data_IF_709596950487
#
_entry.id   IF_709596950487
#
_cell.length_a   1.000
_cell.length_b   1.000
_cell.length_c   1.000
_cell.angle_alpha   90.00
_cell.angle_beta   90.00
_cell.angle_gamma   90.00
#
_symmetry.space_group_name_H-M   'P 1'
#
loop_
_entity.id
_entity.type
_entity.pdbx_description
1 polymer ?
#
# COMPACT_ATOMS: atom_id res chain seq x y z
N UNK A 1 17.56 35.67 68.45
CA UNK A 1 17.96 34.59 67.45
C UNK A 1 17.70 33.50 66.66
N UNK A 2 16.18 33.23 66.50
CA UNK A 2 15.78 32.19 65.74
C UNK A 2 15.43 32.49 64.31
N UNK A 3 15.00 33.61 63.93
CA UNK A 3 14.97 34.52 62.74
C UNK A 3 15.64 34.44 61.51
N UNK A 4 17.06 34.18 61.82
CA UNK A 4 18.38 34.96 61.19
C UNK A 4 18.67 33.37 60.51
N UNK A 5 18.37 32.27 60.92
CA UNK A 5 18.69 30.47 60.10
C UNK A 5 17.88 30.29 59.21
N UNK A 6 16.85 30.31 59.35
CA UNK A 6 15.53 30.48 58.42
C UNK A 6 15.90 31.04 56.91
N UNK A 7 16.65 32.01 57.17
CA UNK A 7 16.43 33.07 55.96
C UNK A 7 17.63 32.37 55.11
N UNK A 8 18.58 31.66 55.34
CA UNK A 8 19.86 31.19 55.01
C UNK A 8 19.37 29.94 54.41
N UNK A 9 18.88 29.04 55.18
CA UNK A 9 18.60 27.33 54.22
C UNK A 9 17.40 27.84 53.17
N UNK A 10 16.30 28.47 53.08
CA UNK A 10 15.47 28.94 51.95
C UNK A 10 16.43 28.98 50.83
N UNK A 11 17.22 30.62 51.21
CA UNK A 11 17.99 30.63 49.80
C UNK A 11 19.44 29.46 49.70
N UNK A 12 19.48 28.87 50.41
CA UNK A 12 20.28 27.74 49.86
C UNK A 12 19.18 26.60 49.17
N UNK A 13 18.51 26.31 49.49
CA UNK A 13 17.69 25.25 48.53
C UNK A 13 16.75 26.28 47.18
N UNK A 14 16.86 26.93 47.40
CA UNK A 14 16.36 28.03 45.80
C UNK A 14 17.97 27.80 45.03
N UNK A 15 18.85 28.18 45.59
CA UNK A 15 20.06 28.18 45.21
C UNK A 15 20.65 27.30 44.04
N UNK A 16 19.97 25.43 45.10
CA UNK A 16 19.88 24.35 44.62
C UNK A 16 18.97 24.12 43.16
N UNK A 17 17.56 24.37 43.43
CA UNK A 17 16.53 24.24 42.73
C UNK A 17 17.14 25.07 41.17
N UNK A 18 17.30 26.01 41.65
CA UNK A 18 17.91 27.01 40.23
C UNK A 18 19.07 26.02 39.51
N UNK A 19 19.81 25.92 40.81
CA UNK A 19 21.13 25.30 39.39
C UNK A 19 20.77 23.67 38.98
N UNK A 20 19.95 23.02 39.70
CA UNK A 20 18.92 22.05 38.64
C UNK A 20 18.29 22.64 37.63
N UNK A 21 17.63 23.44 37.50
CA UNK A 21 16.98 23.64 36.48
C UNK A 21 17.90 24.34 35.86
N UNK A 22 19.36 24.96 35.69
CA UNK A 22 19.73 25.29 35.21
C UNK A 22 20.31 24.30 34.59
N UNK A 23 20.83 23.35 35.23
CA UNK A 23 21.09 21.81 34.87
C UNK A 23 20.18 21.31 33.68
N UNK A 24 19.35 21.41 33.82
CA UNK A 24 18.06 20.59 33.26
C UNK A 24 17.65 21.49 31.63
N UNK A 25 17.84 22.83 31.89
CA UNK A 25 17.79 24.05 30.68
C UNK A 25 19.14 23.90 30.00
N UNK A 26 20.31 23.53 30.50
CA UNK A 26 21.52 23.11 29.68
C UNK A 26 21.42 22.15 28.98
N UNK A 27 20.76 20.83 29.71
CA UNK A 27 20.48 19.61 29.14
C UNK A 27 19.66 19.27 27.71
N UNK A 28 18.45 20.38 27.95
CA UNK A 28 17.67 20.76 26.98
C UNK A 28 18.33 21.63 25.93
N UNK A 29 18.89 22.18 26.01
CA UNK A 29 19.70 23.33 25.24
C UNK A 29 21.50 22.34 24.73
N UNK A 30 21.78 21.55 25.52
CA UNK A 30 22.99 20.90 24.64
C UNK A 30 22.76 19.46 24.20
N UNK A 31 21.74 18.89 24.33
CA UNK A 31 20.97 17.58 23.51
C UNK A 31 20.39 17.92 22.34
N UNK A 32 21.16 19.06 21.50
CA UNK A 32 20.10 19.41 20.43
C UNK A 32 20.52 20.14 19.30
N UNK A 33 22.33 19.08 19.42
CA UNK A 33 23.10 19.81 18.21
C UNK A 33 23.85 18.37 17.22
N UNK A 34 22.58 17.59 17.23
CA UNK A 34 22.93 16.53 16.27
C UNK A 34 23.75 17.60 14.35
N UNK A 35 24.64 17.62 14.49
CA UNK A 35 25.69 18.16 13.46
C UNK A 35 24.96 17.08 12.26
N UNK A 36 23.71 17.32 12.01
CA UNK A 36 23.70 16.76 10.62
C UNK A 36 24.33 17.23 9.66
N UNK A 37 25.89 16.36 9.17
CA UNK A 37 26.38 16.90 8.06
C UNK A 37 25.52 17.61 7.13
N UNK A 38 25.83 18.62 6.90
CA UNK A 38 24.70 19.45 5.78
C UNK A 38 25.55 18.97 4.41
N UNK A 39 25.48 17.78 4.33
CA UNK A 39 25.75 17.70 2.55
C UNK A 39 24.58 18.55 2.10
N UNK A 40 25.62 19.51 1.11
CA UNK A 40 24.26 20.26 -0.26
C UNK A 40 24.07 18.74 -1.22
N UNK A 41 24.92 18.13 -0.84
CA UNK A 41 24.59 17.45 -1.97
C UNK A 41 23.21 16.19 -1.85
N UNK A 42 21.98 15.90 -2.69
CA UNK A 42 21.54 15.10 -2.62
C UNK A 42 21.72 14.04 -3.68
N UNK A 43 21.09 12.87 -2.74
CA UNK A 43 21.61 11.61 -3.58
C UNK A 43 20.18 11.09 -4.44
N UNK A 44 19.74 10.80 -5.35
CA UNK A 44 18.47 9.94 -5.97
C UNK A 44 18.81 8.65 -6.38
N UNK A 45 18.16 7.85 -5.17
CA UNK A 45 18.17 6.50 -6.37
C UNK A 45 17.06 6.13 -6.99
N UNK A 46 17.30 5.53 -8.15
CA UNK A 46 15.80 4.76 -8.90
C UNK A 46 16.78 3.18 -9.29
N UNK A 47 15.48 2.37 -8.71
CA UNK A 47 15.32 1.04 -9.09
C UNK A 47 14.41 1.07 -10.21
N UNK A 48 14.56 0.18 -11.16
CA UNK A 48 14.00 -0.27 -12.16
C UNK A 48 13.83 -1.88 -11.65
N UNK A 49 12.56 -2.52 -11.69
CA UNK A 49 12.35 -4.18 -11.91
C UNK A 49 12.77 -4.81 -12.76
N UNK A 50 13.46 -5.52 -13.02
CA UNK A 50 13.08 -6.48 -14.41
C UNK A 50 14.62 -5.90 -15.35
N UNK A 51 14.83 -4.63 -14.93
CA UNK A 51 15.68 -4.39 -16.19
C UNK A 51 17.53 -5.14 -16.60
N UNK A 52 16.34 -5.14 -17.48
CA UNK A 52 17.96 -6.09 -18.41
C UNK A 52 18.92 -5.52 -18.99
N UNK A 53 20.15 -5.61 -18.22
CA UNK A 53 21.62 -5.20 -19.06
C UNK A 53 21.70 -4.89 -20.62
N UNK A 54 21.48 -6.21 -21.12
CA UNK A 54 21.69 -6.38 -22.46
C UNK A 54 20.76 -5.25 -23.49
N UNK A 55 19.56 -6.07 -22.72
CA UNK A 55 18.32 -4.73 -23.44
C UNK A 55 18.82 -3.90 -23.83
N UNK A 56 19.01 -2.77 -21.98
CA UNK A 56 19.31 -1.90 -21.93
C UNK A 56 20.74 -0.51 -23.14
N UNK A 57 21.46 -1.82 -23.19
CA UNK A 57 22.65 -1.48 -24.19
C UNK A 57 22.56 -1.33 -25.60
N UNK A 58 21.62 -2.43 -26.04
CA UNK A 58 20.90 -2.35 -27.20
C UNK A 58 20.19 -0.86 -27.81
N UNK A 59 19.13 -0.69 -27.09
CA UNK A 59 18.45 0.38 -26.74
C UNK A 59 19.08 1.85 -27.02
N UNK A 60 20.04 1.60 -25.99
CA UNK A 60 21.00 2.96 -26.29
C UNK A 60 21.47 3.58 -27.26
N UNK A 61 22.22 1.53 -27.67
CA UNK A 61 23.00 2.19 -29.19
C UNK A 61 22.04 2.09 -30.41
N UNK A 62 20.80 1.50 -30.54
CA UNK A 62 19.89 2.26 -31.27
C UNK A 62 19.43 3.60 -31.21
N UNK A 63 20.04 4.57 -30.30
CA UNK A 63 19.22 5.95 -29.75
C UNK A 63 17.55 5.90 -29.49
N UNK A 64 17.02 4.87 -29.10
CA UNK A 64 15.52 4.90 -28.42
C UNK A 64 15.83 5.24 -26.83
N UNK A 65 16.84 4.83 -26.16
CA UNK A 65 16.73 5.69 -24.67
C UNK A 65 18.16 6.71 -24.46
N UNK A 66 18.03 7.89 -25.19
CA UNK A 66 19.63 8.82 -25.10
C UNK A 66 19.36 9.55 -23.39
N UNK A 67 18.14 9.66 -22.79
CA UNK A 67 18.67 9.88 -21.20
C UNK A 67 19.82 8.72 -20.74
N UNK A 68 19.75 7.46 -20.65
CA UNK A 68 20.56 6.48 -20.21
C UNK A 68 21.89 6.85 -20.75
N UNK A 69 22.11 6.94 -22.22
CA UNK A 69 22.42 7.43 -23.13
C UNK A 69 23.77 8.18 -22.04
N UNK A 70 22.82 9.52 -22.38
CA UNK A 70 24.16 10.40 -21.28
C UNK A 70 24.48 10.25 -19.84
N UNK A 71 23.66 9.60 -19.39
CA UNK A 71 23.90 8.85 -17.62
C UNK A 71 25.63 8.10 -18.27
N UNK A 72 25.44 7.05 -18.88
CA UNK A 72 26.14 6.32 -19.17
C UNK A 72 27.55 6.97 -19.46
N UNK A 73 27.70 7.86 -20.38
CA UNK A 73 28.50 8.51 -21.09
C UNK A 73 29.49 9.62 -19.76
N UNK A 74 28.20 10.14 -19.05
CA UNK A 74 28.86 11.65 -17.53
C UNK A 74 29.44 10.42 -16.54
N UNK A 75 28.89 9.22 -16.48
CA UNK A 75 28.99 8.67 -15.21
C UNK A 75 29.47 7.48 -15.87
N UNK A 76 29.23 6.12 -14.93
CA UNK A 76 29.01 4.98 -15.35
C UNK A 76 28.37 3.97 -15.26
N UNK A 77 28.56 2.82 -15.92
CA UNK A 77 27.56 1.82 -16.64
C UNK A 77 28.00 0.53 -16.15
N UNK A 78 27.79 -0.20 -15.15
CA UNK A 78 28.22 -1.67 -15.13
C UNK A 78 27.20 -2.52 -14.94
N UNK A 79 27.08 -3.84 -15.42
CA UNK A 79 26.30 -4.17 -14.88
C UNK A 79 26.62 -5.23 -13.37
N UNK A 80 25.45 -5.31 -12.84
CA UNK A 80 25.39 -5.95 -11.26
C UNK A 80 25.15 -7.19 -11.18
N UNK A 81 25.59 -8.18 -10.89
CA UNK A 81 25.25 -9.76 -10.21
C UNK A 81 23.50 -9.58 -9.35
N UNK A 82 22.90 -10.20 -9.80
CA UNK A 82 21.36 -10.32 -9.46
C UNK A 82 21.43 -11.69 -8.15
N UNK A 83 20.22 -10.99 -7.28
CA UNK A 83 20.61 -12.11 -5.91
C UNK A 83 20.31 -13.59 -6.33
N UNK A 84 20.70 -14.49 -5.26
CA UNK A 84 20.10 -16.38 -6.23
C UNK A 84 19.69 -16.64 -4.51
N UNK A 85 17.98 -16.74 -4.98
CA UNK A 85 16.95 -17.03 -5.93
C UNK A 85 16.94 -15.57 -7.35
N UNK A 86 16.81 -15.26 -8.18
CA UNK A 86 16.63 -14.02 -9.06
C UNK A 86 15.15 -13.86 -9.09
N UNK A 87 15.00 -13.81 -7.89
CA UNK A 87 13.05 -12.87 -7.83
C UNK A 87 13.29 -11.71 -7.10
N UNK A 88 12.19 -10.55 -7.22
CA UNK A 88 12.11 -9.42 -7.23
C UNK A 88 12.24 -9.28 -5.43
N UNK A 89 11.64 -9.94 -4.86
CA UNK A 89 11.21 -9.60 -3.28
C UNK A 89 12.58 -10.26 -2.66
N UNK A 90 13.23 -10.77 -3.10
CA UNK A 90 14.74 -11.50 -2.94
C UNK A 90 15.99 -10.01 -3.31
N UNK A 91 15.66 -9.88 -4.16
CA UNK A 91 16.86 -8.59 -5.18
C UNK A 91 16.62 -7.61 -3.98
N UNK A 92 15.36 -7.36 -3.96
CA UNK A 92 14.74 -5.80 -3.30
C UNK A 92 15.13 -6.22 -1.40
N UNK A 93 15.18 -7.41 -1.20
CA UNK A 93 15.57 -7.25 0.25
C UNK A 93 16.77 -7.36 0.38
N UNK A 94 18.15 -7.87 -0.80
CA UNK A 94 19.07 -7.34 -0.39
C UNK A 94 18.99 -6.48 -0.82
N UNK A 95 18.80 -5.51 -1.70
CA UNK A 95 19.25 -3.83 -1.64
C UNK A 95 19.17 -2.87 -0.36
N UNK A 96 17.67 -3.50 0.17
CA UNK A 96 16.95 -2.85 0.92
C UNK A 96 18.10 -2.72 2.66
N UNK A 97 18.57 -4.08 2.78
CA UNK A 97 19.39 -4.52 3.67
C UNK A 97 21.04 -4.58 3.70
N UNK A 98 21.63 -4.54 2.18
CA UNK A 98 22.95 -5.31 2.29
C UNK A 98 22.98 -6.60 2.54
N UNK A 99 22.17 -7.61 3.02
CA UNK A 99 22.36 -9.22 3.36
C UNK A 99 22.14 -10.03 2.42
N UNK A 100 22.59 -11.34 2.23
CA UNK A 100 22.09 -12.10 1.49
C UNK A 100 20.26 -12.64 1.97
N UNK A 101 19.91 -13.88 1.29
CA UNK A 101 18.86 -14.37 1.73
C UNK A 101 18.55 -15.25 2.66
N UNK A 102 19.83 -15.48 3.30
CA UNK A 102 20.03 -16.33 4.55
C UNK A 102 19.81 -15.50 5.68
N UNK A 103 20.53 -14.03 5.35
CA UNK A 103 20.32 -12.76 6.65
C UNK A 103 18.89 -11.94 6.25
N UNK A 104 18.28 -11.86 5.46
CA UNK A 104 16.70 -11.22 5.44
C UNK A 104 15.98 -11.86 5.75
N UNK A 105 16.24 -13.20 5.63
CA UNK A 105 15.19 -14.60 5.59
C UNK A 105 14.03 -14.46 4.04
N UNK A 106 14.11 -13.83 3.43
CA UNK A 106 13.29 -13.60 1.60
C UNK A 106 13.85 -14.84 0.94
N UNK A 107 13.25 -15.88 0.97
CA UNK A 107 13.66 -16.57 -0.68
C UNK A 107 12.80 -16.69 -1.85
N UNK A 108 11.73 -16.19 -1.95
CA UNK A 108 10.17 -16.15 -2.71
C UNK A 108 9.39 -15.30 -2.27
N UNK A 109 8.46 -15.34 -3.34
CA UNK A 109 7.05 -14.19 -3.10
C UNK A 109 6.12 -15.09 -2.13
N UNK A 110 6.58 -16.34 -2.15
CA UNK A 110 5.86 -17.36 -1.09
C UNK A 110 6.36 -18.01 0.04
N UNK A 111 6.41 -18.45 0.66
CA UNK A 111 6.97 -19.48 1.41
C UNK A 111 5.78 -19.88 1.78
N UNK A 112 6.71 -21.58 2.74
CA UNK A 112 5.89 -22.82 3.45
C UNK A 112 5.72 -22.54 4.46
N UNK A 113 4.81 -23.18 5.22
CA UNK A 113 4.82 -23.53 6.49
C UNK A 113 5.37 -24.82 6.59
N UNK A 114 6.25 -25.10 7.48
CA UNK A 114 7.00 -26.39 7.39
C UNK A 114 6.00 -27.33 8.17
N UNK A 115 5.42 -27.00 8.74
CA UNK A 115 4.19 -28.12 9.75
C UNK A 115 3.02 -27.91 9.06
N UNK A 116 2.49 -27.71 8.52
CA UNK A 116 1.46 -27.50 8.29
C UNK A 116 1.17 -27.45 6.61
N UNK A 117 2.18 -27.07 5.82
CA UNK A 117 2.42 -26.90 4.27
C UNK A 117 1.79 -26.13 3.81
N UNK A 118 1.08 -25.33 4.32
CA UNK A 118 -0.02 -23.78 3.82
C UNK A 118 1.12 -23.41 3.15
N UNK A 119 1.27 -22.84 2.31
CA UNK A 119 1.69 -21.62 1.44
C UNK A 119 1.31 -20.10 2.08
N UNK A 120 2.09 -19.14 2.23
CA UNK A 120 1.80 -17.71 3.24
C UNK A 120 3.11 -16.85 2.31
N UNK A 121 2.55 -15.36 2.16
CA UNK A 121 3.24 -14.72 1.68
C UNK A 121 4.52 -14.27 2.31
N UNK A 122 6.47 -14.33 1.77
CA UNK A 122 7.13 -13.99 2.13
C UNK A 122 7.50 -12.80 2.75
N UNK A 123 7.01 -11.90 2.43
CA UNK A 123 7.01 -10.82 2.65
C UNK A 123 6.60 -9.83 3.57
N UNK A 124 5.25 -10.38 4.17
CA UNK A 124 4.39 -9.96 5.19
C UNK A 124 3.66 -10.60 5.80
N UNK A 125 2.97 -10.60 7.10
CA UNK A 125 1.85 -11.54 7.38
C UNK A 125 1.20 -10.56 8.55
N UNK A 126 -0.19 -10.96 8.21
CA UNK A 126 -1.25 -10.47 8.89
C UNK A 126 -1.48 -11.78 10.01
N UNK A 127 -1.45 -11.12 11.04
CA UNK A 127 -2.41 -11.91 12.33
C UNK A 127 -3.75 -11.45 12.85
N UNK A 128 -5.22 -12.76 12.77
CA UNK A 128 -6.01 -12.00 13.52
C UNK A 128 -5.47 -11.59 15.11
N UNK A 129 -6.70 -10.64 15.56
CA UNK A 129 -6.71 -10.55 16.93
C UNK A 129 -6.66 -12.10 17.93
N UNK A 130 -5.76 -12.24 18.85
CA UNK A 130 -5.37 -13.14 19.03
C UNK A 130 -6.40 -13.48 20.18
N UNK A 131 -7.00 -12.54 20.80
CA UNK A 131 -8.08 -12.47 22.14
C UNK A 131 -9.52 -12.12 21.23
N UNK A 132 -10.01 -12.85 21.11
CA UNK A 132 -11.79 -12.58 20.63
C UNK A 132 -12.93 -13.09 21.63
N UNK A 133 -13.89 -12.34 21.95
CA UNK A 133 -15.22 -12.92 22.52
C UNK A 133 -15.88 -13.42 21.77
N UNK A 134 -16.86 -15.00 21.49
CA UNK A 134 -17.90 -14.54 20.80
C UNK A 134 -19.03 -14.58 21.37
N UNK A 135 -19.55 -13.72 21.02
CA UNK A 135 -21.47 -13.11 21.51
C UNK A 135 -22.55 -13.69 20.03
N UNK A 136 -22.98 -14.51 19.85
CA UNK A 136 -23.84 -15.01 19.01
C UNK A 136 -23.00 -15.22 17.80
N UNK A 137 -23.28 -14.71 16.77
CA UNK A 137 -22.71 -14.63 15.29
C UNK A 137 -21.13 -13.28 15.59
N UNK A 138 -21.55 -12.71 16.43
CA UNK A 138 -20.14 -11.73 16.64
C UNK A 138 -19.00 -12.17 17.06
N UNK A 139 -18.04 -11.99 16.56
CA UNK A 139 -16.49 -12.00 17.42
C UNK A 139 -15.97 -10.41 17.58
N UNK A 140 -15.90 -10.32 19.32
CA UNK A 140 -15.72 -9.17 20.08
C UNK A 140 -13.76 -9.07 19.83
N UNK A 141 -13.26 -8.39 19.48
CA UNK A 141 -11.44 -8.56 19.55
C UNK A 141 -11.61 -7.72 20.93
N UNK A 142 -10.56 -8.50 22.19
CA UNK A 142 -10.10 -7.21 22.82
C UNK A 142 -8.40 -6.96 22.62
N UNK A 143 -8.27 -7.53 21.17
CA UNK A 143 -6.38 -6.69 20.19
C UNK A 143 -6.46 -6.80 18.94
N UNK A 144 -6.06 -5.70 18.76
CA UNK A 144 -5.62 -5.40 17.42
C UNK A 144 -5.12 -6.65 16.76
N UNK A 145 -5.25 -6.73 15.19
CA UNK A 145 -4.78 -7.34 14.36
C UNK A 145 -3.56 -6.82 13.61
N UNK A 146 -2.23 -7.51 13.50
CA UNK A 146 -1.18 -6.92 13.52
C UNK A 146 -0.67 -7.50 11.90
N UNK A 147 -0.16 -6.35 11.53
CA UNK A 147 0.09 -6.81 10.08
C UNK A 147 2.00 -6.70 10.54
N UNK A 148 2.75 -7.94 10.14
CA UNK A 148 4.21 -8.47 10.43
C UNK A 148 5.12 -8.18 8.81
N UNK A 149 5.99 -7.21 9.19
CA UNK A 149 7.44 -7.18 8.48
C UNK A 149 7.82 -8.62 8.27
N UNK A 150 8.24 -9.44 7.39
CA UNK A 150 9.21 -10.88 7.71
C UNK A 150 10.12 -10.77 7.17
N UNK A 151 10.98 -9.67 6.35
CA UNK A 151 11.91 -9.34 5.88
C UNK A 151 12.88 -8.72 7.08
N UNK A 152 13.81 -9.57 7.47
CA UNK A 152 14.87 -9.02 8.71
C UNK A 152 16.22 -8.38 8.03
N UNK A 153 16.86 -7.48 9.26
CA UNK A 153 18.14 -6.88 8.60
C UNK A 153 17.33 -5.56 8.97
N UNK A 154 18.16 -4.41 8.83
CA UNK A 154 17.94 -2.97 9.15
C UNK A 154 18.05 -2.26 7.92
N UNK A 155 16.80 -1.69 7.60
CA UNK A 155 17.22 -1.13 6.10
C UNK A 155 18.28 -0.22 6.15
N UNK A 156 18.57 0.20 5.23
CA UNK A 156 19.76 1.19 4.75
C UNK A 156 18.83 2.83 5.12
N UNK A 157 17.62 3.07 4.78
CA UNK A 157 17.56 4.36 5.12
C UNK A 157 17.14 4.44 6.84
N UNK A 158 17.05 3.30 7.84
CA UNK A 158 16.95 3.52 9.06
C UNK A 158 18.23 3.73 9.44
N UNK A 159 19.25 3.25 8.79
CA UNK A 159 21.11 4.05 9.00
C UNK A 159 21.02 5.25 8.72
N UNK A 160 20.70 6.09 7.79
CA UNK A 160 20.53 7.15 7.13
C UNK A 160 20.00 7.79 8.47
N UNK A 161 18.70 7.45 8.77
CA UNK A 161 18.20 7.98 10.09
C UNK A 161 18.83 8.00 11.51
N UNK A 162 18.93 7.32 11.46
CA UNK A 162 20.70 7.21 12.92
C UNK A 162 22.05 8.04 12.41
N UNK A 163 22.16 8.43 11.39
CA UNK A 163 23.09 9.44 11.40
C UNK A 163 22.42 11.00 10.70
N UNK A 164 20.91 11.01 11.45
CA UNK A 164 20.31 12.04 11.27
C UNK A 164 20.27 13.06 9.30
N UNK A 165 20.83 11.98 8.56
CA UNK A 165 20.26 12.19 7.28
C UNK A 165 18.89 12.03 6.63
N UNK A 166 18.17 12.79 6.78
CA UNK A 166 16.46 13.02 5.90
C UNK A 166 16.32 12.11 4.70
N UNK A 167 15.47 11.10 4.87
CA UNK A 167 15.36 10.29 3.50
C UNK A 167 13.91 10.50 3.28
N UNK A 168 13.85 9.89 1.97
CA UNK A 168 12.44 9.79 0.90
C UNK A 168 12.65 8.62 0.36
N UNK A 169 11.86 7.65 0.91
CA UNK A 169 11.49 6.13 0.32
C UNK A 169 9.90 5.85 -0.30
N UNK A 170 9.94 5.66 -1.31
CA UNK A 170 8.50 5.54 -2.52
C UNK A 170 8.60 4.64 -3.06
N UNK A 171 7.70 3.51 -2.97
CA UNK A 171 7.02 2.47 -3.77
C UNK A 171 8.35 1.55 -3.66
N UNK A 172 9.65 1.40 -2.46
CA UNK A 172 9.95 0.11 -2.48
C UNK A 172 9.74 -1.11 -2.21
N UNK A 173 10.04 -2.29 -3.08
CA UNK A 173 9.25 -3.76 -2.79
C UNK A 173 9.82 -4.11 -1.30
N UNK A 174 8.96 -5.19 -1.07
CA UNK A 174 9.50 -5.71 0.53
C UNK A 174 9.42 -4.82 1.84
N UNK A 175 9.03 -3.54 1.52
CA UNK A 175 8.74 -2.77 2.56
C UNK A 175 7.61 -2.69 2.68
N UNK A 176 6.42 -3.82 3.28
CA UNK A 176 5.03 -3.73 3.91
C UNK A 176 4.95 -4.42 4.23
N UNK A 177 4.59 -4.40 5.56
CA UNK A 177 4.36 -3.11 6.55
C UNK A 177 5.55 -2.26 6.45
N UNK A 178 5.50 -0.96 6.21
CA UNK A 178 6.97 -0.22 6.43
C UNK A 178 7.68 -0.60 7.45
N UNK A 179 9.01 -0.48 7.49
CA UNK A 179 9.70 -0.43 9.23
C UNK A 179 9.78 0.88 9.42
N UNK A 180 9.15 0.83 10.97
CA UNK A 180 9.30 1.86 11.78
C UNK A 180 10.40 2.92 11.93
N UNK A 181 10.27 3.92 11.09
CA UNK A 181 11.26 5.26 10.97
C UNK A 181 10.73 6.29 10.86
N UNK A 182 11.71 7.05 11.18
CA UNK A 182 11.08 8.70 11.08
C UNK A 182 11.64 9.29 9.12
N UNK A 183 11.77 8.20 8.63
CA UNK A 183 11.97 8.83 6.87
C UNK A 183 10.55 8.32 6.62
N UNK A 184 10.45 9.67 5.31
CA UNK A 184 9.01 9.59 4.61
C UNK A 184 9.30 8.18 3.86
N UNK A 185 8.09 7.33 4.51
CA UNK A 185 8.18 6.16 3.38
C UNK A 185 6.93 5.41 2.99
N UNK A 186 6.52 5.34 1.70
CA UNK A 186 5.44 4.82 1.40
C UNK A 186 5.92 2.83 0.70
N UNK A 187 4.87 2.54 1.12
CA UNK A 187 5.19 0.85 0.70
C UNK A 187 4.98 0.65 -0.81
N UNK A 188 6.06 -0.30 -1.01
CA UNK A 188 5.73 -0.98 -2.65
C UNK A 188 5.17 -2.33 -2.71
N UNK A 189 5.55 -3.04 -3.79
CA UNK A 189 5.15 -4.60 -3.93
C UNK A 189 5.07 -4.97 -2.77
N UNK A 190 4.68 -5.73 -2.32
CA UNK A 190 4.22 -6.50 -1.50
C UNK A 190 2.86 -6.20 -0.29
N UNK A 191 2.64 -4.54 -0.78
CA UNK A 191 1.47 -3.94 -0.81
C UNK A 191 0.08 -4.71 -1.01
N UNK A 192 -0.86 -5.25 0.03
CA UNK A 192 -2.21 -5.75 -0.80
C UNK A 192 -3.51 -4.83 -1.00
N UNK A 193 -4.16 -5.35 -1.68
CA UNK A 193 -5.59 -4.18 -1.63
C UNK A 193 -6.25 -4.18 -0.29
N UNK A 194 -7.67 -4.16 -0.47
CA UNK A 194 -8.16 -4.08 0.99
C UNK A 194 -9.02 -6.08 0.93
N UNK A 195 -8.62 -6.69 -0.12
CA UNK A 195 -9.08 -8.04 0.20
C UNK A 195 -7.76 -9.03 0.92
N UNK A 196 -7.03 -8.08 0.72
CA UNK A 196 -5.81 -9.13 1.29
C UNK A 196 -5.03 -9.71 -0.14
N UNK A 197 -5.28 -9.26 -1.06
CA UNK A 197 -4.61 -10.07 -2.55
C UNK A 197 -3.89 -9.28 -3.32
N UNK A 198 -3.12 -9.78 -4.14
CA UNK A 198 -2.20 -8.61 -4.70
C UNK A 198 -2.94 -8.06 -6.18
N UNK A 199 -4.14 -7.90 -6.12
CA UNK A 199 -4.96 -6.85 -7.39
C UNK A 199 -6.12 -7.84 -7.46
N UNK A 200 -7.04 -8.73 -6.83
CA UNK A 200 -8.38 -8.62 -7.15
C UNK A 200 -9.55 -7.76 -7.95
N UNK A 201 -9.24 -7.75 -9.57
CA UNK A 201 -10.30 -6.83 -9.88
C UNK A 201 -11.89 -7.77 -10.01
N UNK A 202 -12.60 -7.09 -10.19
CA UNK A 202 -14.25 -7.04 -10.28
C UNK A 202 -14.60 -6.51 -11.64
N UNK A 203 -15.49 -7.47 -12.12
CA UNK A 203 -15.63 -7.89 -13.50
C UNK A 203 -17.45 -8.05 -13.95
N UNK A 204 -17.96 -7.18 -14.47
CA UNK A 204 -19.83 -7.25 -14.24
C UNK A 204 -19.83 -7.17 -15.82
N UNK A 205 -20.67 -8.72 -15.93
CA UNK A 205 -20.95 -8.59 -17.66
C UNK A 205 -22.71 -9.12 -17.27
N UNK A 206 -23.55 -8.32 -18.51
CA UNK A 206 -24.73 -9.19 -18.69
C UNK A 206 -24.16 -10.23 -19.60
N UNK A 207 -23.61 -10.28 -20.59
CA UNK A 207 -22.95 -11.43 -21.41
C UNK A 207 -23.27 -13.25 -20.87
N UNK A 208 -24.15 -13.78 -20.80
CA UNK A 208 -24.15 -14.85 -20.76
C UNK A 208 -22.86 -16.02 -19.90
N UNK A 209 -23.16 -16.78 -18.65
CA UNK A 209 -21.77 -16.95 -18.24
C UNK A 209 -22.34 -18.25 -18.21
N UNK A 210 -22.05 -19.47 -17.47
CA UNK A 210 -22.47 -20.53 -16.83
C UNK A 210 -22.28 -20.39 -15.58
N UNK A 211 -21.95 -19.65 -14.73
CA UNK A 211 -22.10 -19.01 -13.20
C UNK A 211 -22.71 -18.03 -12.77
N UNK A 212 -23.26 -17.43 -12.24
CA UNK A 212 -23.85 -16.34 -11.27
C UNK A 212 -22.74 -15.58 -10.66
N UNK A 213 -21.40 -16.38 -10.14
CA UNK A 213 -20.14 -15.67 -10.22
C UNK A 213 -19.28 -17.18 -10.32
N UNK A 214 -17.65 -16.35 -10.47
CA UNK A 214 -17.25 -17.19 -10.75
C UNK A 214 -15.59 -16.28 -10.21
N UNK A 215 -14.64 -16.72 -9.46
CA UNK A 215 -13.63 -16.36 -9.01
C UNK A 215 -12.81 -17.09 -9.91
N UNK A 216 -11.90 -16.32 -10.23
CA UNK A 216 -10.40 -16.82 -11.08
C UNK A 216 -9.07 -16.20 -10.24
N UNK A 217 -8.28 -16.55 -11.16
CA UNK A 217 -6.62 -16.54 -10.31
C UNK A 217 -6.33 -15.10 -9.79
N UNK A 218 -6.88 -13.84 -10.99
CA UNK A 218 -6.74 -12.43 -10.85
C UNK A 218 -7.99 -11.26 -10.42
N UNK A 219 -9.50 -12.38 -10.52
CA UNK A 219 -10.00 -10.96 -10.30
C UNK A 219 -11.40 -11.47 -10.15
N UNK A 220 -13.17 -11.81 -9.65
CA UNK A 220 -14.16 -11.77 -9.70
C UNK A 220 -14.82 -11.34 -11.09
N UNK A 221 -15.64 -12.37 -11.37
CA UNK A 221 -16.28 -12.20 -12.54
C UNK A 221 -18.19 -12.29 -12.39
N UNK A 222 -19.46 -11.09 -12.34
CA UNK A 222 -20.30 -11.26 -12.08
C UNK A 222 -21.18 -11.51 -12.99
N UNK A 223 -21.91 -12.40 -13.19
CA UNK A 223 -23.21 -12.50 -14.75
C UNK A 223 -24.10 -11.73 -13.91
N UNK A 224 -24.26 -10.18 -13.98
CA UNK A 224 -25.53 -9.24 -13.91
C UNK A 224 -26.76 -9.28 -14.85
N UNK A 225 -27.93 -9.51 -14.28
CA UNK A 225 -29.40 -9.07 -15.39
C UNK A 225 -29.78 -8.01 -15.10
N UNK A 226 -29.34 -7.12 -16.00
CA UNK A 226 -30.48 -5.95 -17.05
C UNK A 226 -31.70 -6.22 -16.67
N UNK A 227 -32.46 -4.91 -16.15
CA UNK A 227 -34.25 -4.83 -16.22
C UNK A 227 -34.53 -3.18 -16.13
N UNK A 228 -35.32 -3.10 -17.14
CA UNK A 228 -35.25 -1.77 -17.62
C UNK A 228 -34.00 -0.59 -17.49
N UNK A 229 -33.02 -1.26 -18.42
CA UNK A 229 -31.96 -0.64 -18.30
C UNK A 229 -30.88 -0.25 -17.30
N UNK A 230 -31.30 -0.83 -15.88
CA UNK A 230 -30.87 -0.89 -15.00
C UNK A 230 -30.46 -2.14 -14.68
N UNK A 231 -29.06 -2.26 -14.19
CA UNK A 231 -28.27 -3.03 -13.57
C UNK A 231 -28.24 -2.73 -11.96
N UNK A 232 -28.63 -3.70 -10.82
CA UNK A 232 -28.47 -3.77 -9.56
C UNK A 232 -27.82 -4.89 -9.05
N UNK A 233 -26.72 -4.66 -8.40
CA UNK A 233 -25.29 -5.92 -8.23
C UNK A 233 -24.84 -5.22 -6.78
N UNK A 234 -23.80 -5.64 -6.41
CA UNK A 234 -22.85 -5.20 -5.15
C UNK A 234 -21.56 -5.15 -5.69
N UNK A 235 -20.42 -3.88 -5.05
CA UNK A 235 -19.19 -4.39 -5.11
C UNK A 235 -18.73 -5.11 -4.03
N UNK A 236 -18.23 -6.01 -4.44
CA UNK A 236 -17.96 -7.27 -2.99
C UNK A 236 -16.59 -6.66 -2.32
N UNK A 237 -16.75 -6.79 -0.86
CA UNK A 237 -15.53 -6.57 -0.05
C UNK A 237 -14.88 -7.76 0.20
N UNK A 238 -14.05 -7.48 1.50
CA UNK A 238 -13.78 -8.45 2.18
C UNK A 238 -14.35 -9.39 3.32
N UNK A 239 -14.21 -10.28 3.22
CA UNK A 239 -14.66 -11.17 4.84
C UNK A 239 -14.71 -10.17 5.91
N UNK A 240 -15.92 -10.10 6.47
CA UNK A 240 -16.30 -9.47 8.09
C UNK A 240 -15.36 -10.32 9.27
N UNK A 241 -14.24 -9.48 9.69
CA UNK A 241 -13.05 -10.33 11.00
C UNK A 241 -14.49 -10.62 11.91
N UNK A 242 -15.66 -9.44 12.19
CA UNK A 242 -16.29 -9.74 13.39
C UNK A 242 -17.25 -10.15 13.27
N UNK A 243 -17.36 -10.86 12.32
CA UNK A 243 -18.75 -12.70 12.46
C UNK A 243 -17.67 -13.56 12.49
N UNK A 244 -18.31 -14.95 13.10
CA UNK A 244 -17.82 -16.27 12.71
C UNK A 244 -18.46 -16.89 11.48
N UNK A 245 -19.10 -16.50 11.14
CA UNK A 245 -19.62 -16.78 9.58
C UNK A 245 -18.60 -16.25 8.10
N UNK A 246 -17.86 -15.04 8.39
CA UNK A 246 -16.80 -14.87 7.70
C UNK A 246 -17.10 -14.40 6.94
N UNK A 247 -18.96 -13.61 6.59
CA UNK A 247 -19.51 -13.31 5.44
C UNK A 247 -18.71 -12.45 4.76
N UNK A 248 -18.50 -12.18 3.41
CA UNK A 248 -17.85 -10.96 2.81
C UNK A 248 -19.24 -9.86 2.84
N UNK A 249 -18.70 -8.28 3.33
CA UNK A 249 -19.13 -7.42 3.12
C UNK A 249 -19.75 -6.79 1.82
N UNK A 250 -20.25 -6.10 1.31
CA UNK A 250 -20.64 -5.19 0.40
C UNK A 250 -21.13 -4.16 0.25
N UNK A 251 -20.80 -3.31 -0.51
CA UNK A 251 -21.63 -2.44 -0.78
C UNK A 251 -22.88 -1.95 -2.25
N UNK A 252 -23.66 -1.56 -2.20
CA UNK A 252 -24.90 -1.37 -3.54
C UNK A 252 -24.15 -0.67 -4.69
N UNK A 253 -24.32 -1.31 -5.68
CA UNK A 253 -24.27 -1.01 -6.68
C UNK A 253 -24.93 -0.90 -7.61
N UNK A 254 -25.11 0.34 -7.82
CA UNK A 254 -26.56 0.68 -9.34
C UNK A 254 -26.07 1.06 -10.24
N UNK A 255 -26.26 0.14 -12.08
CA UNK A 255 -25.89 0.73 -13.34
C UNK A 255 -27.30 1.27 -13.85
N UNK A 256 -27.26 2.58 -14.40
CA UNK A 256 -28.40 2.83 -15.43
C UNK A 256 -27.57 3.13 -16.63
N UNK A 257 -27.85 2.27 -17.45
CA UNK A 257 -27.31 2.00 -18.98
C UNK A 257 -28.15 2.98 -20.25
N UNK A 258 -27.92 3.77 -20.92
CA UNK A 258 -28.44 4.41 -21.82
C UNK A 258 -28.54 3.53 -23.17
N UNK A 259 -29.79 3.23 -23.57
CA UNK A 259 -29.92 2.45 -24.82
C UNK A 259 -30.01 2.59 -26.28
N UNK A 260 -29.64 3.91 -25.82
CA UNK A 260 -29.15 4.53 -27.76
C UNK A 260 -27.88 4.82 -27.65
N UNK A 261 -27.44 5.52 -26.47
CA UNK A 261 -25.61 6.11 -26.50
C UNK A 261 -24.81 4.83 -25.81
N UNK A 262 -23.75 5.29 -26.30
CA UNK A 262 -22.28 4.24 -25.30
C UNK A 262 -22.10 5.00 -24.32
N UNK A 263 -23.33 4.85 -22.93
CA UNK A 263 -23.26 5.63 -22.26
C UNK A 263 -23.87 4.67 -21.05
N UNK A 264 -22.92 4.74 -19.34
CA UNK A 264 -23.54 4.41 -18.29
C UNK A 264 -23.76 5.41 -16.70
N UNK A 265 -24.78 5.56 -15.87
CA UNK A 265 -24.55 6.20 -15.01
C UNK A 265 -24.37 5.04 -14.14
N UNK A 266 -23.28 4.97 -12.98
CA UNK A 266 -22.59 4.33 -12.38
C UNK A 266 -22.90 5.01 -10.76
N UNK A 267 -23.75 4.35 -9.93
CA UNK A 267 -24.08 4.63 -8.69
C UNK A 267 -23.59 4.40 -7.49
N UNK A 268 -22.83 4.18 -6.63
CA UNK A 268 -22.22 3.56 -5.30
C UNK A 268 -22.22 4.48 -3.92
N UNK A 269 -22.68 4.33 -3.37
CA UNK A 269 -22.84 4.96 -2.23
C UNK A 269 -23.56 6.23 -2.87
N UNK A 270 -23.08 7.51 -2.34
CA UNK A 270 -23.37 8.96 -2.90
C UNK A 270 -22.70 9.70 -4.09
N UNK A 271 -21.96 8.90 -4.18
CA UNK A 271 -21.20 9.20 -5.50
C UNK A 271 -22.03 8.92 -7.07
N UNK A 272 -22.50 9.74 -8.07
CA UNK A 272 -22.87 9.43 -9.00
C UNK A 272 -22.43 9.87 -10.15
N UNK A 273 -21.38 8.46 -11.43
CA UNK A 273 -20.37 8.88 -12.15
C UNK A 273 -20.88 8.44 -13.32
N UNK A 274 -21.33 9.23 -14.55
CA UNK A 274 -21.65 9.24 -15.95
C UNK A 274 -20.14 8.95 -16.52
N UNK A 275 -19.91 7.75 -17.29
CA UNK A 275 -19.15 7.07 -17.91
C UNK A 275 -19.69 7.04 -19.79
N UNK A 276 -18.51 7.36 -20.33
CA UNK A 276 -18.67 6.59 -21.75
C UNK A 276 -18.18 5.39 -22.21
N UNK A 277 -18.41 4.64 -22.95
CA UNK A 277 -17.61 3.35 -23.19
C UNK A 277 -16.20 3.56 -23.34
N UNK A 278 -15.37 3.08 -23.11
CA UNK A 278 -13.84 3.24 -23.15
C UNK A 278 -13.30 4.42 -21.66
N UNK A 279 -14.20 4.98 -21.40
CA UNK A 279 -13.72 5.72 -20.33
C UNK A 279 -13.17 4.91 -19.14
N UNK A 280 -12.53 5.60 -18.54
CA UNK A 280 -12.08 5.17 -17.37
C UNK A 280 -12.77 6.69 -16.37
N UNK A 281 -13.25 6.44 -14.59
CA UNK A 281 -13.58 7.11 -14.01
C UNK A 281 -12.45 7.64 -12.98
N UNK A 282 -12.81 8.72 -12.25
CA UNK A 282 -11.33 9.34 -10.98
C UNK A 282 -11.74 8.00 -10.30
N UNK A 283 -10.55 8.02 -9.16
CA UNK A 283 -11.02 7.38 -7.96
C UNK A 283 -12.57 7.69 -7.30
N UNK A 284 -12.57 6.63 -6.77
CA UNK A 284 -13.92 6.31 -5.97
C UNK A 284 -13.49 5.79 -4.91
N UNK A 285 -14.13 6.68 -3.33
CA UNK A 285 -13.69 6.22 -2.11
C UNK A 285 -15.39 5.60 -2.07
N UNK A 286 -14.95 3.96 -1.48
CA UNK A 286 -16.07 2.85 -1.11
C UNK A 286 -15.89 3.01 0.22
N UNK A 287 -17.04 2.81 0.89
CA UNK A 287 -17.05 2.01 2.42
C UNK A 287 -17.84 0.73 2.58
N UNK A 288 -17.22 -0.04 3.10
CA UNK A 288 -18.05 -1.11 3.60
C UNK A 288 -18.33 -1.69 5.09
N UNK A 289 -19.72 -1.90 5.30
CA UNK A 289 -20.16 -1.68 6.86
C UNK A 289 -19.34 -2.68 7.51
N UNK A 290 -18.91 -2.75 8.43
CA UNK A 290 -18.25 -4.14 9.37
C UNK A 290 -18.70 -4.86 10.80
N UNK A 291 -19.45 -3.36 11.34
CA UNK A 291 -20.20 -3.67 12.40
C UNK A 291 -21.09 -2.33 12.38
N UNK A 292 -22.04 -1.56 13.65
CA UNK A 292 -22.53 -0.66 14.12
C UNK A 292 -21.13 0.45 14.14
N UNK A 293 -21.24 1.58 13.89
CA UNK A 293 -20.47 2.46 13.50
C UNK A 293 -18.80 2.13 13.58
N UNK A 294 -18.82 0.95 12.84
CA UNK A 294 -17.31 0.47 11.81
C UNK A 294 -16.94 0.10 10.27
N UNK A 295 -16.59 0.81 9.93
CA UNK A 295 -16.79 0.84 8.57
C UNK A 295 -14.75 0.40 8.16
N UNK A 296 -15.01 -0.27 7.05
CA UNK A 296 -13.62 0.11 6.57
C UNK A 296 -13.62 0.43 5.06
N UNK A 297 -12.48 1.14 4.65
CA UNK A 297 -12.91 2.00 3.54
C UNK A 297 -11.81 1.96 2.44
N UNK A 298 -11.86 1.66 1.26
CA UNK A 298 -11.18 1.91 -0.16
C UNK A 298 -11.15 2.87 -0.86
N UNK A 299 -10.44 2.88 -2.39
CA UNK A 299 -10.33 3.00 -3.02
C UNK A 299 -10.43 2.39 -4.46
N UNK A 300 -11.30 2.96 -5.52
CA UNK A 300 -11.17 2.02 -6.57
C UNK A 300 -11.63 2.64 -8.19
N UNK A 301 -11.41 2.62 -9.15
CA UNK A 301 -11.67 3.27 -10.24
C UNK A 301 -12.63 2.00 -11.30
N UNK A 302 -13.65 2.84 -12.11
CA UNK A 302 -14.86 2.37 -12.70
C UNK A 302 -13.79 2.27 -14.60
N UNK A 303 -14.44 0.86 -15.02
CA UNK A 303 -13.87 1.11 -16.73
C UNK A 303 -15.03 0.81 -17.76
N UNK A 304 -15.85 1.76 -17.96
CA UNK A 304 -16.60 1.27 -18.71
C UNK A 304 -16.81 0.57 -20.06
N UNK A 305 -16.76 -0.55 -20.21
CA UNK A 305 -15.63 -1.50 -21.31
C UNK A 305 -16.61 -1.30 -22.68
N UNK A 306 -18.13 -1.77 -21.90
CA UNK A 306 -18.65 -2.17 -23.05
C UNK A 306 -20.49 -2.07 -22.43
N UNK A 307 -21.21 -1.02 -23.15
CA UNK A 307 -22.79 -0.95 -23.15
C UNK A 307 -23.57 -1.85 -23.93
N UNK A 308 -23.51 -2.15 -25.26
CA UNK A 308 -24.41 -2.76 -26.33
C UNK A 308 -23.27 -3.89 -27.02
N UNK A 309 -23.90 -4.76 -27.71
CA UNK A 309 -24.99 -5.51 -27.35
C UNK A 309 -25.84 -5.88 -25.82
N UNK A 310 -23.95 -6.07 -24.97
CA UNK A 310 -23.96 -6.71 -23.68
C UNK A 310 -23.64 -5.19 -22.94
N UNK A 311 -23.58 -5.31 -21.76
CA UNK A 311 -22.71 -4.51 -21.03
C UNK A 311 -21.48 -5.30 -20.44
N UNK A 312 -20.66 -4.71 -20.19
CA UNK A 312 -19.32 -4.67 -19.83
C UNK A 312 -18.95 -3.73 -18.69
N UNK A 313 -18.35 -3.97 -17.29
CA UNK A 313 -17.66 -2.99 -16.62
C UNK A 313 -16.38 -3.65 -15.57
N UNK A 314 -15.32 -3.38 -15.85
CA UNK A 314 -14.13 -3.33 -15.48
C UNK A 314 -14.51 -2.59 -13.91
N UNK A 315 -13.80 -3.30 -12.91
CA UNK A 315 -13.40 -2.21 -11.21
C UNK A 315 -12.35 -2.90 -10.99
N UNK A 316 -11.30 -1.53 -11.04
CA UNK A 316 -10.05 -1.89 -10.46
C UNK A 316 -10.22 -3.02 -8.96
N UNK A 317 -8.99 -3.52 -8.84
CA UNK A 317 -8.70 -4.00 -7.44
C UNK A 317 -8.74 -2.94 -6.33
N UNK A 318 -9.54 -3.01 -4.85
CA UNK A 318 -10.07 -1.65 -4.36
C UNK A 318 -8.72 -1.30 -3.34
N UNK A 319 -8.13 -0.45 -3.59
CA UNK A 319 -6.98 0.01 -3.38
C UNK A 319 -7.10 0.63 -1.63
N UNK A 320 -6.51 0.61 -0.64
CA UNK A 320 -6.13 0.69 0.40
C UNK A 320 -6.44 2.45 0.52
N UNK A 321 -7.38 2.96 1.16
CA UNK A 321 -7.88 4.20 1.67
C UNK A 321 -6.46 5.20 2.07
N UNK A 322 -5.63 6.04 1.09
CA UNK A 322 -4.64 6.81 1.92
C UNK A 322 -4.61 7.22 2.91
N UNK A 323 -5.73 8.24 2.83
CA UNK A 323 -6.05 8.64 3.68
C UNK A 323 -6.72 8.56 4.99
N UNK A 324 -7.51 7.41 4.72
CA UNK A 324 -7.41 6.85 6.25
C UNK A 324 -7.39 4.88 5.87
N UNK A 325 -6.11 4.43 6.43
CA UNK A 325 -5.61 3.43 5.61
C UNK A 325 -5.88 2.49 6.67
N UNK A 326 -6.31 1.25 6.43
CA UNK A 326 -6.81 -0.28 7.14
C UNK A 326 -5.65 -0.69 7.93
N UNK A 327 -4.30 -0.69 6.89
CA UNK A 327 -3.07 -1.32 7.64
C UNK A 327 -2.11 -0.38 6.92
N UNK A 328 -0.93 -0.22 7.75
CA UNK A 328 -0.23 0.67 7.95
C UNK A 328 0.94 0.65 6.20
N UNK A 329 0.57 1.46 5.66
CA UNK A 329 1.23 1.55 4.20
C UNK A 329 2.37 2.66 4.05
N UNK A 330 2.61 3.61 5.34
CA UNK A 330 3.11 4.48 5.12
C UNK A 330 4.19 4.91 6.43
N UNK A 331 4.96 5.50 6.71
CA UNK A 331 5.59 6.10 7.70
C UNK A 331 6.21 7.60 7.48
N UNK A 332 5.83 8.80 8.30
CA UNK A 332 5.30 8.72 9.24
C UNK A 332 3.83 8.51 9.29
N UNK A 333 2.91 7.90 9.62
CA UNK A 333 1.48 7.12 9.29
C UNK A 333 0.57 8.06 8.59
N UNK A 334 1.11 9.57 8.94
CA UNK A 334 -0.25 10.24 7.58
C UNK A 334 0.47 10.70 6.43
N UNK A 335 1.55 10.45 6.35
CA UNK A 335 2.40 10.78 5.05
C UNK A 335 1.64 10.62 3.86
N UNK A 336 0.88 8.98 3.52
CA UNK A 336 0.08 8.93 2.56
C UNK A 336 -0.95 9.65 2.43
N UNK A 337 -1.44 9.93 3.72
CA UNK A 337 -2.33 11.20 3.22
C UNK A 337 -2.11 12.47 3.00
N UNK A 338 -0.93 13.31 3.44
CA UNK A 338 -0.07 13.87 3.01
C UNK A 338 0.36 14.13 1.31
N UNK A 339 0.46 12.85 0.99
CA UNK A 339 0.37 12.32 -0.32
C UNK A 339 -0.88 12.68 -1.30
N UNK A 340 -1.66 12.02 -0.71
CA UNK A 340 -3.54 11.99 -0.88
C UNK A 340 -3.64 13.56 -1.03
N UNK A 341 -3.35 14.12 -0.41
CA UNK A 341 -3.80 15.78 -0.38
C UNK A 341 -3.07 17.00 -1.53
N UNK A 342 -1.88 16.39 -2.06
CA UNK A 342 -1.31 17.14 -3.03
C UNK A 342 -1.86 16.91 -4.43
N UNK A 343 -1.97 15.19 -4.40
CA UNK A 343 -2.03 14.79 -5.60
C UNK A 343 -3.43 13.90 -6.15
N UNK A 344 -4.23 14.12 -4.98
CA UNK A 344 -5.26 13.18 -5.16
C UNK A 344 -5.00 11.58 -4.96
N UNK A 345 -6.27 10.90 -4.59
CA UNK A 345 -5.98 9.40 -4.79
C UNK A 345 -5.08 8.88 -5.95
N UNK A 346 -4.20 7.91 -5.34
CA UNK A 346 -3.87 6.63 -5.89
C UNK A 346 -3.34 5.87 -5.73
N UNK A 347 -2.87 4.69 -6.71
CA UNK A 347 -2.67 3.18 -6.07
C UNK A 347 -1.96 3.16 -5.17
N UNK A 348 -2.68 2.43 -4.16
CA UNK A 348 -1.71 2.02 -2.70
C UNK A 348 -0.77 0.71 -3.02
N UNK A 349 -1.71 0.05 -3.77
CA UNK A 349 -1.65 -1.87 -4.10
C UNK A 349 0.20 -1.67 -4.91
N UNK A 350 1.16 -2.54 -3.84
CA UNK A 350 2.54 -2.55 -4.28
C UNK A 350 2.64 -2.99 -6.15
N UNK A 351 1.57 -3.23 -6.77
CA UNK A 351 1.74 -3.39 -7.82
C UNK A 351 0.70 -2.62 -8.83
N UNK A 352 0.90 -1.58 -8.89
CA UNK A 352 -0.59 -0.54 -9.78
C UNK A 352 -0.90 -1.26 -10.89
N UNK A 353 0.06 -1.41 -11.67
CA UNK A 353 -0.64 -1.89 -13.55
C UNK A 353 -1.10 -3.13 -13.33
N UNK A 354 -2.08 -3.06 -14.02
CA UNK A 354 -3.48 -4.14 -14.01
C UNK A 354 -3.07 -5.16 -15.37
N UNK A 355 -1.67 -5.44 -15.30
CA UNK A 355 -1.11 -6.72 -16.33
C UNK A 355 -1.76 -8.04 -15.81
N UNK A 356 -2.74 -7.98 -15.40
CA UNK A 356 -3.17 -9.30 -15.03
C UNK A 356 -4.36 -9.39 -15.83
N UNK A 357 -5.33 -8.23 -15.91
CA UNK A 357 -6.72 -8.19 -16.27
C UNK A 357 -6.42 -7.91 -18.38
N UNK A 358 -4.74 -7.39 -18.47
CA UNK A 358 -4.81 -7.35 -20.01
C UNK A 358 -4.50 -8.59 -20.70
N UNK A 359 -3.58 -9.78 -19.70
CA UNK A 359 -3.28 -10.83 -20.21
C UNK A 359 -3.93 -11.59 -20.46
N UNK A 360 -5.49 -11.44 -19.38
CA UNK A 360 -6.68 -12.24 -19.61
C UNK A 360 -7.84 -12.03 -20.72
N UNK A 361 -7.34 -10.42 -21.46
CA UNK A 361 -8.26 -9.74 -22.32
C UNK A 361 -9.46 -9.38 -21.94
N UNK A 362 -9.10 -8.66 -20.33
CA UNK A 362 -10.50 -8.10 -19.99
C UNK A 362 -10.43 -6.38 -20.22
N UNK A 363 -8.81 -6.08 -20.32
CA UNK A 363 -8.61 -4.84 -20.86
C UNK A 363 -7.56 -4.68 -21.96
N UNK A 364 -7.26 -3.12 -22.66
CA UNK A 364 -6.52 -3.40 -23.60
C UNK A 364 -5.47 -2.82 -23.47
N UNK A 365 -4.40 -2.64 -23.91
CA UNK A 365 -3.22 -2.14 -24.06
C UNK A 365 -3.64 -0.20 -24.42
N UNK A 366 -4.45 -0.16 -24.70
CA UNK A 366 -4.67 1.55 -24.40
C UNK A 366 -5.63 1.94 -23.40
N UNK A 367 -6.52 1.21 -22.81
CA UNK A 367 -6.94 0.73 -21.49
C UNK A 367 -6.03 0.78 -20.10
#
# INVERSE_FOLDING_TARGET
MKNFYLCIEKNLIWKRVFIILCLFIINVFCTGNTNSAESTKKILLLGFDGMDPVLLDKYMKEDILPNFKLLKEKGDFKPLVTSMPPQSPVAWSNFITGMNPGGHGIFDFIARDPQTYIPYLSTSKTTEAKETMKIGDWLIPFSNAETLLLRKGKAFWEILQDNGIPSTVLKIPANFPPVSTEANTLSGMGTPDILGTYGTFSFYTTKDLEDEEKEIESGRLFNVKMSNNTIKTELAGPPNPFKVSRERVSTELIIKVDNSNPVALIRVEDEEILLNEGEWSKWIKVSFKLAPFQKLTGICRFYLMKVHPYFELYVSPINIDPTNPNVPISTPGNYSADIADEIGYYYTQGMPEDTKALDQDFISNEA
#
